data_IF_853934992438
#
_entry.id   IF_853934992438
#
_cell.length_a   1.000
_cell.length_b   1.000
_cell.length_c   1.000
_cell.angle_alpha   90.00
_cell.angle_beta   90.00
_cell.angle_gamma   90.00
#
_symmetry.space_group_name_H-M   'P 1'
#
loop_
_entity.id
_entity.type
_entity.pdbx_description
1 polymer ?
#
# COMPACT_ATOMS: atom_id res chain seq x y z
N UNK A 1 11.81 -4.97 16.00
CA UNK A 1 10.45 -5.11 15.65
C UNK A 1 10.19 -3.19 15.07
N UNK A 2 11.01 -2.32 15.91
CA UNK A 2 10.96 -0.82 15.65
C UNK A 2 11.26 -0.22 14.54
N UNK A 3 12.59 -1.03 14.05
CA UNK A 3 13.21 -0.66 13.10
C UNK A 3 12.72 -0.85 11.69
N UNK A 4 11.80 -2.43 11.61
CA UNK A 4 10.88 -2.45 10.14
C UNK A 4 10.04 -1.86 10.72
N UNK A 5 9.16 -1.51 11.22
CA UNK A 5 7.72 -0.59 10.92
C UNK A 5 8.44 0.99 10.50
N UNK A 6 9.66 1.57 11.15
CA UNK A 6 10.05 2.78 10.98
C UNK A 6 10.62 2.54 9.05
N UNK A 7 11.26 1.48 9.08
CA UNK A 7 11.53 1.50 7.48
C UNK A 7 10.46 1.15 6.65
N UNK A 8 9.27 0.36 6.88
CA UNK A 8 8.05 0.57 6.05
C UNK A 8 7.09 1.80 6.03
N UNK A 9 7.26 2.45 7.18
CA UNK A 9 6.83 3.82 7.29
C UNK A 9 7.49 5.00 6.30
N UNK A 10 8.31 4.79 6.29
CA UNK A 10 9.80 5.67 5.48
C UNK A 10 9.29 5.10 3.75
N UNK A 11 8.84 4.00 3.93
CA UNK A 11 8.63 3.35 2.39
C UNK A 11 6.89 4.29 2.15
N UNK A 12 6.13 3.80 3.02
CA UNK A 12 5.11 4.57 2.54
C UNK A 12 5.22 5.92 2.37
N UNK A 13 5.69 6.76 2.81
CA UNK A 13 6.28 8.39 2.72
C UNK A 13 6.68 8.68 1.37
N UNK A 14 7.67 7.72 1.20
CA UNK A 14 8.04 7.76 0.09
C UNK A 14 7.04 7.58 -1.54
N UNK A 15 6.30 7.04 -1.16
CA UNK A 15 5.37 6.43 -2.56
C UNK A 15 4.44 7.61 -2.38
N UNK A 16 4.36 8.22 -1.18
CA UNK A 16 2.98 9.58 -1.21
C UNK A 16 4.04 10.54 -1.89
N UNK A 17 5.35 10.71 -1.46
CA UNK A 17 5.99 11.88 -2.19
C UNK A 17 6.52 11.45 -3.45
N UNK A 18 5.98 10.48 -3.95
CA UNK A 18 6.86 10.08 -5.75
C UNK A 18 6.40 11.46 -6.58
N UNK A 19 7.82 11.87 -7.75
CA UNK A 19 7.27 12.63 -8.50
C UNK A 19 6.40 12.36 -10.02
N UNK A 20 5.67 10.58 -9.80
CA UNK A 20 4.63 10.17 -10.62
C UNK A 20 3.77 9.45 -10.04
N UNK A 21 2.18 9.87 -10.59
CA UNK A 21 1.22 9.29 -9.78
C UNK A 21 1.54 7.44 -9.86
N UNK A 22 1.34 6.73 -8.59
CA UNK A 22 1.25 5.59 -8.53
C UNK A 22 0.12 4.57 -8.43
N UNK A 23 -0.04 3.78 -9.32
CA UNK A 23 -1.69 2.81 -8.91
C UNK A 23 -0.97 1.77 -8.53
N UNK A 24 -2.09 0.89 -7.05
CA UNK A 24 -1.77 0.01 -6.83
C UNK A 24 -2.98 -0.89 -7.30
N UNK A 25 -2.76 -2.13 -7.74
CA UNK A 25 -4.23 -2.53 -8.51
C UNK A 25 -3.91 -4.17 -7.83
N UNK A 26 -4.47 -4.25 -6.51
CA UNK A 26 -4.77 -5.32 -5.36
C UNK A 26 -5.92 -6.64 -6.40
N UNK A 27 -5.49 -7.92 -6.40
CA UNK A 27 -5.67 -8.77 -7.42
C UNK A 27 -6.30 -9.89 -6.08
N UNK A 28 -6.73 -9.01 -4.77
CA UNK A 28 -7.48 -10.18 -3.88
C UNK A 28 -7.03 -9.29 -2.44
N UNK A 29 -6.03 -10.06 -1.55
CA UNK A 29 -6.13 -9.56 -0.01
C UNK A 29 -5.18 -8.83 0.25
N UNK A 30 -5.57 -7.48 1.12
CA UNK A 30 -4.53 -6.51 1.60
C UNK A 30 -4.83 -6.09 2.97
N UNK A 31 -4.06 -6.85 4.13
CA UNK A 31 -4.21 -6.88 5.50
C UNK A 31 -2.81 -6.39 5.79
N UNK A 32 -3.21 -5.75 7.09
CA UNK A 32 -1.78 -5.27 8.00
C UNK A 32 -1.25 -3.98 6.77
N UNK A 33 0.08 -3.51 6.60
CA UNK A 33 0.78 -3.45 5.64
C UNK A 33 0.60 -3.20 4.50
N UNK A 34 0.18 -4.72 3.80
CA UNK A 34 -0.32 -4.45 2.18
C UNK A 34 -1.51 -3.89 2.25
N UNK A 35 -2.28 -3.14 3.52
CA UNK A 35 -3.27 -2.26 3.36
C UNK A 35 -2.74 -0.54 3.33
N UNK A 36 -1.97 -0.55 3.81
CA UNK A 36 -1.02 0.43 4.33
C UNK A 36 0.10 0.83 2.85
N UNK A 37 0.01 -0.17 1.84
CA UNK A 37 0.42 0.38 0.40
C UNK A 37 -0.45 0.70 -0.24
N UNK A 38 -1.79 0.59 -0.44
CA UNK A 38 -3.05 0.95 -0.76
C UNK A 38 -3.36 1.81 -0.36
N UNK A 39 -3.23 2.33 1.14
CA UNK A 39 -3.43 4.00 0.81
C UNK A 39 -1.98 4.79 1.14
N UNK A 40 -1.01 4.43 0.32
CA UNK A 40 -0.07 4.85 0.20
C UNK A 40 0.28 5.46 -1.34
N UNK A 41 -1.13 5.06 -1.83
CA UNK A 41 -1.21 5.46 -3.51
C UNK A 41 -1.82 6.04 -4.11
N UNK A 42 -2.08 7.16 -5.17
CA UNK A 42 -2.24 7.62 -6.01
C UNK A 42 -4.06 7.71 -6.36
N UNK A 43 -3.89 6.32 -6.75
CA UNK A 43 -5.13 5.23 -7.49
C UNK A 43 -5.07 3.96 -6.96
N UNK A 44 -6.07 3.54 -6.71
CA UNK A 44 -6.35 1.78 -6.21
C UNK A 44 -7.20 1.42 -7.23
N UNK A 45 -6.90 0.22 -7.43
CA UNK A 45 -7.64 -0.93 -8.55
C UNK A 45 -8.12 -2.12 -7.10
N UNK A 46 -9.18 -2.41 -6.91
CA UNK A 46 -9.23 -3.79 -6.43
C UNK A 46 -10.22 -4.71 -6.87
N UNK A 47 -10.29 -5.84 -6.50
CA UNK A 47 -11.45 -6.96 -7.46
C UNK A 47 -12.09 -7.57 -6.37
N UNK A 48 -13.00 -7.70 -6.66
CA UNK A 48 -14.62 -8.20 -6.48
C UNK A 48 -14.13 -9.51 -6.16
N UNK A 49 -14.31 -10.11 -5.00
CA UNK A 49 -14.47 -11.97 -4.50
C UNK A 49 -14.79 -12.35 -3.21
N UNK A 50 -14.74 -13.48 -3.43
CA UNK A 50 -15.21 -14.38 -1.85
C UNK A 50 -13.64 -14.13 -0.86
N UNK A 51 -13.08 -13.17 -0.69
CA UNK A 51 -12.22 -12.91 0.09
C UNK A 51 -12.60 -12.84 1.62
N UNK A 52 -11.84 -13.36 2.66
CA UNK A 52 -11.86 -13.50 3.85
C UNK A 52 -10.72 -12.22 4.25
#
# INVERSE_FOLDING_TARGET
AIELVAQGSTLARRMLSHPFPIIVACPGHAVAKGAFLLLSADYRIGVAGPFS
#
